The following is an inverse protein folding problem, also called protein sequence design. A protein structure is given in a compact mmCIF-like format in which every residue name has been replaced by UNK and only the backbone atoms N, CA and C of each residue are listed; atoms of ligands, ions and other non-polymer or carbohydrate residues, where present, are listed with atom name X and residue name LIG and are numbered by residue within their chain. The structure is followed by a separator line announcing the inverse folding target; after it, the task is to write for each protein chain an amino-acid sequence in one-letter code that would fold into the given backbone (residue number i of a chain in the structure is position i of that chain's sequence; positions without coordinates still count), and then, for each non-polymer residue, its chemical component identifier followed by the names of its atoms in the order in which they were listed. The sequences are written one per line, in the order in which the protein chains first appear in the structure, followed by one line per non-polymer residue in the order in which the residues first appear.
data_IF_816449262023
#
_entry.id   IF_816449262023
#
_cell.length_a   1.000
_cell.length_b   1.000
_cell.length_c   1.000
_cell.angle_alpha   90.00
_cell.angle_beta   90.00
_cell.angle_gamma   90.00
#
_symmetry.space_group_name_H-M   'P 1'
#
loop_
_entity.id
_entity.type
_entity.pdbx_description
1 polymer ?
#
# COMPACT_ATOMS: atom_id res chain seq x y z
N UNK A 1 -5.37 -9.70 -4.37
CA UNK A 1 -5.07 -8.73 -4.32
C UNK A 1 -3.91 -8.17 -3.75
N UNK A 2 -5.16 -7.69 -2.78
CA UNK A 2 -4.66 -7.10 -1.21
C UNK A 2 -4.38 -8.03 -0.15
N UNK A 3 -3.98 -9.01 -0.40
CA UNK A 3 -3.96 -9.94 0.92
C UNK A 3 -2.52 -9.59 1.22
N UNK A 4 -0.85 -8.81 0.83
CA UNK A 4 -0.13 -8.58 1.17
C UNK A 4 -0.10 -7.40 2.05
N UNK A 5 -0.93 -6.46 1.70
CA UNK A 5 -0.87 -5.19 2.30
C UNK A 5 -2.09 -6.03 3.84
N UNK A 6 -3.34 -6.26 3.56
CA UNK A 6 -3.87 -7.11 4.95
C UNK A 6 -3.21 -7.81 6.00
N UNK A 7 -1.68 -8.26 5.11
CA UNK A 7 -1.18 -8.97 6.17
C UNK A 7 -0.39 -8.59 7.26
N UNK A 8 0.55 -7.35 6.21
CA UNK A 8 0.86 -6.40 6.74
C UNK A 8 0.07 -5.32 7.78
N UNK A 9 -1.29 -5.25 7.38
CA UNK A 9 -1.66 -4.11 8.51
C UNK A 9 -1.97 -5.21 9.67
N UNK A 10 -2.58 -6.23 9.59
CA UNK A 10 -2.94 -7.64 10.69
C UNK A 10 -1.27 -7.81 11.24
N UNK A 11 0.09 -7.79 11.36
CA UNK A 11 1.25 -7.71 11.63
C UNK A 11 1.36 -6.54 12.38
N UNK A 12 1.50 -5.15 12.47
CA UNK A 12 1.14 -4.32 12.71
C UNK A 12 0.36 -3.66 14.00
N UNK A 13 -0.91 -4.50 13.79
CA UNK A 13 -1.50 -4.79 15.12
C UNK A 13 -1.26 -5.58 16.14
N UNK A 14 -0.42 -6.46 15.71
CA UNK A 14 -0.34 -7.65 16.11
C UNK A 14 1.23 -6.84 17.30
N UNK A 15 2.07 -6.64 16.60
CA UNK A 15 3.18 -6.50 16.95
C UNK A 15 3.55 -6.67 18.29
N UNK A 16 3.46 -5.98 19.00
CA UNK A 16 3.65 -6.82 20.60
C UNK A 16 3.91 -7.44 21.11
N UNK A 17 2.43 -8.85 20.65
CA UNK A 17 2.60 -9.75 20.44
C UNK A 17 3.57 -10.64 19.68
N UNK A 18 4.29 -10.49 18.20
CA UNK A 18 5.07 -10.50 17.52
C UNK A 18 6.71 -10.75 18.22
N UNK A 19 6.60 -8.97 18.86
CA UNK A 19 8.29 -8.72 19.34
C UNK A 19 8.67 -9.99 20.58
N UNK A 20 7.22 -10.06 21.44
CA UNK A 20 6.90 -11.10 22.71
C UNK A 20 7.36 -12.39 22.29
N UNK A 21 6.83 -13.05 21.27
CA UNK A 21 6.74 -14.53 20.72
C UNK A 21 8.49 -14.25 20.21
N UNK A 22 8.72 -14.10 19.54
CA UNK A 22 10.32 -13.55 19.35
C UNK A 22 10.96 -13.65 20.32
N UNK A 23 10.86 -12.46 21.56
CA UNK A 23 12.22 -12.72 22.85
C UNK A 23 11.51 -14.01 23.37
N UNK A 24 10.34 -14.80 23.66
CA UNK A 24 10.46 -16.18 24.18
C UNK A 24 11.26 -17.06 24.38
N UNK A 25 12.13 -17.29 25.32
CA UNK A 25 12.74 -18.39 25.50
C UNK A 25 12.72 -19.60 25.25
N UNK A 26 11.49 -19.78 25.01
CA UNK A 26 10.85 -21.25 24.63
C UNK A 26 11.33 -21.71 23.61
N UNK A 27 10.82 -20.82 22.82
CA UNK A 27 10.89 -20.65 21.18
C UNK A 27 12.31 -20.30 20.53
N UNK A 28 13.43 -19.96 21.45
CA UNK A 28 15.12 -20.06 20.99
C UNK A 28 15.36 -20.95 21.45
N UNK A 29 15.70 -22.53 21.52
CA UNK A 29 16.05 -23.46 21.90
C UNK A 29 16.76 -23.70 20.92
N UNK A 30 18.35 -24.91 21.06
CA UNK A 30 18.80 -25.35 19.61
C UNK A 30 17.55 -25.79 18.55
N UNK A 31 17.48 -25.32 17.33
CA UNK A 31 16.43 -25.98 16.34
C UNK A 31 15.85 -24.49 15.89
N UNK A 32 15.35 -24.04 17.20
CA UNK A 32 14.06 -23.02 16.97
C UNK A 32 14.66 -21.48 17.15
N UNK A 33 14.62 -20.20 16.47
CA UNK A 33 15.63 -19.16 16.69
C UNK A 33 14.53 -17.73 16.16
N UNK A 34 13.23 -17.96 16.78
CA UNK A 34 12.65 -16.73 16.07
C UNK A 34 13.48 -15.72 16.45
N UNK A 35 13.76 -15.26 17.65
CA UNK A 35 14.76 -14.27 17.63
C UNK A 35 15.46 -13.63 16.22
N UNK A 36 15.60 -14.20 15.42
CA UNK A 36 16.45 -14.11 14.30
C UNK A 36 15.45 -12.95 13.27
N UNK A 37 14.15 -13.36 13.68
CA UNK A 37 13.45 -12.75 12.89
C UNK A 37 12.25 -11.94 12.90
N UNK A 38 12.86 -11.15 14.95
CA UNK A 38 12.36 -9.69 15.29
C UNK A 38 12.68 -8.98 14.44
N UNK A 39 11.85 -7.92 14.21
CA UNK A 39 12.01 -6.76 13.57
C UNK A 39 12.06 -5.42 14.72
N UNK A 40 13.27 -4.57 14.21
CA UNK A 40 13.64 -3.51 14.86
C UNK A 40 12.82 -2.58 14.77
N UNK A 41 13.11 -1.39 15.53
CA UNK A 41 11.90 -0.37 15.32
C UNK A 41 12.02 0.09 14.09
N UNK A 42 13.02 0.67 13.42
CA UNK A 42 13.26 1.21 12.10
C UNK A 42 12.68 0.08 11.09
N UNK A 43 12.39 -0.94 11.21
CA UNK A 43 12.07 -2.23 10.21
C UNK A 43 10.61 -2.11 10.34
N UNK A 44 9.73 -1.93 11.82
CA UNK A 44 8.38 -1.45 12.17
C UNK A 44 7.76 -0.34 11.44
N UNK A 45 8.41 1.18 11.78
CA UNK A 45 8.41 2.01 11.16
C UNK A 45 8.26 2.20 9.58
N UNK A 46 9.33 1.37 8.80
CA UNK A 46 9.07 1.03 7.68
C UNK A 46 8.18 0.29 7.11
N UNK A 47 7.61 -0.72 7.72
CA UNK A 47 5.96 -1.45 7.38
C UNK A 47 5.26 -0.23 7.46
N UNK A 48 5.13 0.13 8.98
CA UNK A 48 3.82 0.93 9.04
C UNK A 48 3.96 2.32 7.42
N UNK A 49 5.14 2.78 7.41
CA UNK A 49 5.42 3.79 6.34
C UNK A 49 4.32 2.57 5.03
N UNK A 50 5.10 1.81 4.26
CA UNK A 50 4.51 1.21 3.50
C UNK A 50 3.46 0.36 3.19
N UNK A 51 2.56 0.24 4.71
CA UNK A 51 1.46 -0.30 4.83
C UNK A 51 0.71 1.30 4.59
N UNK A 52 0.85 2.53 5.05
CA UNK A 52 0.03 3.38 4.36
C UNK A 52 0.06 3.86 3.02
N UNK A 53 1.67 3.59 2.24
CA UNK A 53 1.37 4.15 0.71
C UNK A 53 0.33 2.77 0.33
N UNK A 54 0.15 1.67 0.21
CA UNK A 54 -0.12 0.79 -0.08
C UNK A 54 -1.79 0.36 0.02
N UNK A 55 -2.11 1.40 1.44
CA UNK A 55 -3.66 1.08 1.96
C UNK A 55 -4.62 1.73 1.00
N UNK A 56 -3.79 2.78 0.56
CA UNK A 56 -4.41 3.95 -1.03
C UNK A 56 -5.40 2.97 -1.82
N UNK A 57 -4.84 1.75 -1.91
CA UNK A 57 -5.10 0.76 -3.00
C UNK A 57 -6.33 0.05 -2.26
N UNK A 58 -5.92 -0.20 -1.18
CA UNK A 58 -7.06 -1.27 -0.96
C UNK A 58 -8.43 -0.55 -0.84
N UNK A 59 -8.43 1.25 -0.50
CA UNK A 59 -9.17 1.76 -0.99
C UNK A 59 -10.21 1.87 -1.71
N UNK A 60 -9.51 2.36 -2.48
CA UNK A 60 -9.49 2.11 -4.05
C UNK A 60 -10.58 1.40 -4.88
N UNK A 61 -9.49 -0.13 -4.84
CA UNK A 61 -10.40 -1.33 -5.15
C UNK A 61 -11.08 -1.90 -4.56
N UNK A 62 -11.60 -1.60 -3.54
CA UNK A 62 -12.75 -2.02 -2.54
C UNK A 62 -13.82 -1.37 -2.82
N UNK A 63 -14.19 0.08 -3.00
CA UNK A 63 -14.82 1.29 -3.17
C UNK A 63 -15.36 0.95 -4.83
N UNK A 64 -14.26 0.63 -5.62
CA UNK A 64 -14.73 -0.07 -7.32
C UNK A 64 -14.94 -1.21 -7.41
N UNK A 65 -14.95 -2.11 -6.93
CA UNK A 65 -15.02 -3.59 -6.75
C UNK A 65 -16.81 -3.71 -5.63
N UNK A 66 -17.22 -3.25 -4.93
CA UNK A 66 -18.42 -3.17 -4.15
C UNK A 66 -19.73 -2.41 -4.31
N UNK A 67 -19.45 -1.43 -5.13
CA UNK A 67 -19.99 -0.42 -5.89
C UNK A 67 -21.44 -1.36 -6.78
N UNK A 68 -22.67 -0.84 -6.28
CA UNK A 68 -23.76 -1.76 -7.03
C UNK A 68 -24.14 -0.97 -8.41
N UNK A 69 -23.39 -0.16 -8.37
CA UNK A 69 -23.44 1.11 -9.66
C UNK A 69 -22.23 1.59 -10.65
N UNK A 70 -22.27 0.93 -11.63
CA UNK A 70 -20.89 1.20 -12.85
C UNK A 70 -20.40 2.50 -12.04
N UNK A 71 -18.70 2.34 -11.80
CA UNK A 71 -18.19 3.62 -11.39
C UNK A 71 -17.40 3.93 -12.74
N UNK A 72 -17.85 4.28 -13.84
CA UNK A 72 -16.23 4.16 -14.73
C UNK A 72 -16.01 5.74 -14.88
N UNK A 73 -17.16 6.74 -14.88
CA UNK A 73 -16.53 8.14 -14.30
C UNK A 73 -15.91 8.02 -13.30
N UNK A 74 -15.72 7.46 -12.21
CA UNK A 74 -14.65 7.59 -11.32
C UNK A 74 -13.09 7.01 -11.36
N UNK A 75 -13.04 6.47 -12.34
CA UNK A 75 -11.90 5.52 -12.95
C UNK A 75 -10.55 6.64 -12.89
N UNK A 76 -10.88 7.64 -13.59
CA UNK A 76 -10.04 8.26 -13.91
C UNK A 76 -9.84 9.71 -12.72
N UNK A 77 -11.12 9.95 -12.09
CA UNK A 77 -10.30 10.48 -10.64
C UNK A 77 -10.01 9.32 -9.17
N UNK A 78 -10.19 8.24 -9.32
CA UNK A 78 -9.37 7.32 -8.98
C UNK A 78 -7.54 7.28 -9.03
N UNK A 79 -7.65 7.33 -10.44
CA UNK A 79 -6.45 7.47 -11.08
C UNK A 79 -5.11 8.34 -10.58
N UNK A 80 -6.10 9.50 -10.66
CA UNK A 80 -5.30 10.87 -9.91
C UNK A 80 -5.02 11.21 -8.66
N UNK A 81 -6.03 10.84 -7.38
CA UNK A 81 -5.69 10.96 -6.01
C UNK A 81 -4.70 9.88 -6.11
N UNK A 82 -4.72 8.49 -6.61
CA UNK A 82 -3.36 7.41 -6.32
C UNK A 82 -2.12 8.05 -6.69
N UNK A 83 -2.79 9.01 -8.25
CA UNK A 83 -1.19 9.75 -8.23
C UNK A 83 -0.79 10.34 -7.45
N UNK A 84 -1.76 11.36 -6.64
CA UNK A 84 -1.37 12.66 -6.14
C UNK A 84 -0.84 11.81 -4.76
N UNK A 85 -1.10 10.90 -4.26
CA UNK A 85 -1.27 10.29 -3.10
C UNK A 85 0.18 9.69 -2.97
N UNK A 86 1.04 8.84 -4.60
CA UNK A 86 2.20 8.39 -4.65
C UNK A 86 3.43 9.63 -4.67
N UNK A 87 2.84 10.49 -5.18
CA UNK A 87 3.46 11.98 -5.31
C UNK A 87 4.11 12.76 -4.01
N UNK A 88 2.93 12.54 -2.94
CA UNK A 88 3.19 13.33 -1.70
C UNK A 88 4.24 12.07 -0.76
N UNK A 89 4.18 10.59 -1.31
CA UNK A 89 5.04 9.40 -0.93
C UNK A 89 6.85 9.98 -1.15
N UNK A 90 6.67 10.03 -2.75
CA UNK A 90 7.73 9.98 -3.10
C UNK A 90 8.73 11.24 -3.02
N UNK A 91 8.00 12.49 -2.32
CA UNK A 91 8.66 13.55 -1.73
C UNK A 91 8.53 14.26 -0.53
N UNK A 92 8.24 12.87 0.32
CA UNK A 92 8.08 13.32 1.27
C UNK A 92 10.01 12.68 1.85
N UNK A 93 10.97 13.95 2.17
CA UNK A 93 11.93 13.11 2.77
C UNK A 93 12.38 12.54 3.83
N UNK A 94 11.10 12.87 5.45
CA UNK A 94 10.98 12.13 6.43
C UNK A 94 10.88 10.51 6.11
N UNK A 95 10.17 9.52 5.37
CA UNK A 95 10.12 8.48 5.05
C UNK A 95 11.29 7.79 4.69
N UNK A 96 11.51 6.53 5.25
CA UNK A 96 12.52 5.93 4.56
C UNK A 96 12.47 6.12 2.75
N UNK A 97 13.73 5.78 2.20
CA UNK A 97 14.11 5.84 0.65
C UNK A 97 13.99 5.08 0.10
N UNK A 98 13.71 4.11 0.59
CA UNK A 98 13.09 2.54 -0.30
C UNK A 98 11.09 2.79 -0.44
N UNK A 99 10.81 3.40 0.52
CA UNK A 99 9.20 3.34 -0.10
C UNK A 99 9.04 5.01 -0.50
N UNK A 100 9.77 5.78 -0.72
CA UNK A 100 10.00 6.84 -1.60
C UNK A 100 10.32 6.41 -2.98
N UNK A 101 10.77 5.54 -3.30
CA UNK A 101 11.42 4.98 -4.55
C UNK A 101 10.11 4.00 -5.37
N UNK A 102 9.49 3.22 -3.99
CA UNK A 102 8.72 2.41 -4.60
C UNK A 102 7.13 3.45 -4.69
N UNK A 103 7.11 4.64 -4.08
CA UNK A 103 5.89 5.43 -4.82
C UNK A 103 5.92 6.10 -5.96
N UNK A 104 7.51 6.60 -6.46
CA UNK A 104 8.02 6.56 -7.71
C UNK A 104 8.01 5.74 -8.62
N UNK A 105 7.57 4.35 -8.37
CA UNK A 105 7.72 3.31 -9.37
C UNK A 105 6.02 2.97 -9.36
N UNK A 106 5.22 3.50 -8.27
CA UNK A 106 3.98 3.40 -8.19
C UNK A 106 3.11 4.70 -9.44
N UNK A 107 3.69 5.91 -8.81
CA UNK A 107 2.84 7.10 -10.04
C UNK A 107 3.43 6.55 -11.42
N UNK A 108 4.75 5.51 -11.76
CA UNK A 108 4.98 5.53 -12.93
C UNK A 108 3.96 4.85 -13.61
N UNK A 109 3.23 4.15 -13.08
CA UNK A 109 2.68 2.75 -13.17
C UNK A 109 0.77 3.57 -13.45
N UNK A 110 0.82 4.29 -12.25
CA UNK A 110 -0.55 5.05 -12.54
C UNK A 110 -0.20 6.08 -13.51
N UNK A 111 0.47 6.44 -14.32
CA UNK A 111 0.74 7.43 -15.18
C UNK A 111 0.20 6.96 -16.85
N UNK A 112 1.19 5.45 -16.66
CA UNK A 112 0.74 4.37 -18.10
C UNK A 112 -0.48 4.24 -17.77
N UNK A 113 -1.36 3.71 -16.73
CA UNK A 113 -3.35 3.65 -16.83
C UNK A 113 -3.84 5.00 -16.94
N UNK A 114 -3.39 5.80 -16.85
CA UNK A 114 -4.14 7.54 -17.08
C UNK A 114 -3.95 7.72 -18.43
N UNK A 115 -2.58 7.13 -19.06
CA UNK A 115 -2.36 7.10 -20.41
C UNK A 115 -3.62 6.75 -21.62
N UNK A 116 -3.50 5.55 -20.62
CA UNK A 116 -4.85 4.41 -21.57
C UNK A 116 -6.13 4.72 -21.35
N UNK A 117 -6.19 5.26 -20.32
CA UNK A 117 -7.58 5.65 -19.59
C UNK A 117 -8.28 6.40 -20.65
N UNK A 118 -7.02 8.22 -21.06
CA UNK A 118 -7.35 9.31 -21.92
C UNK A 118 -7.67 8.86 -23.22
N UNK A 119 -6.91 8.00 -23.56
CA UNK A 119 -6.87 7.80 -24.92
C UNK A 119 -8.32 6.69 -25.36
N UNK A 120 -9.47 6.14 -23.93
CA UNK A 120 -10.24 5.43 -24.49
C UNK A 120 -11.73 6.70 -24.22
N UNK A 121 -12.26 6.76 -25.07
CA UNK A 121 -13.34 7.99 -25.64
C UNK A 121 -14.69 7.44 -24.36
N UNK A 122 -14.83 6.24 -24.24
CA UNK A 122 -15.59 6.18 -22.87
C UNK A 122 -15.12 6.43 -21.63
N UNK A 123 -14.46 6.90 -20.88
CA UNK A 123 -14.25 7.38 -19.96
C UNK A 123 -14.45 9.09 -19.86
N UNK A 124 -13.96 9.59 -21.08
CA UNK A 124 -14.19 10.97 -21.30
C UNK A 124 -15.57 10.98 -20.95
N UNK A 125 -16.53 10.14 -22.23
CA UNK A 125 -18.41 10.51 -22.05
C UNK A 125 -18.73 9.88 -20.86
N UNK A 126 -18.39 9.29 -19.86
CA UNK A 126 -18.91 8.92 -18.91
C UNK A 126 -18.53 9.91 -17.66
N UNK A 127 -17.48 10.69 -17.94
CA UNK A 127 -17.30 11.77 -16.95
C UNK A 127 -17.92 13.29 -17.60
N UNK A 128 -17.75 13.21 -18.59
CA UNK A 128 -19.02 14.63 -19.73
C UNK A 128 -20.32 14.20 -18.67
N UNK A 129 -20.49 15.20 -18.26
CA UNK A 129 -22.12 16.17 -18.22
C UNK A 129 -22.66 17.06 -19.19
#
# INVERSE_FOLDING_TARGET
WNSFTGSIGCDLHLQPYLDNLCDTAHFNKQGNRLDKFKLNDEEWVFLKSLHDLLDCFIYTTTNMSHSNMPLTHEVIPYIDELTDIMTNFHDDASINIAVQIAAAHGQLIMNKYHSKTDDCTIYHIAMSK
#
